data_IF_755902074962
#
_entry.id   IF_755902074962
#
_cell.length_a   1.000
_cell.length_b   1.000
_cell.length_c   1.000
_cell.angle_alpha   90.00
_cell.angle_beta   90.00
_cell.angle_gamma   90.00
#
_symmetry.space_group_name_H-M   'P 1'
#
loop_
_entity.id
_entity.type
_entity.pdbx_description
1 polymer ?
#
# COMPACT_ATOMS: atom_id res chain seq x y z
N UNK A 1 -18.87 -15.37 1.80
CA UNK A 1 -17.56 -14.88 0.58
C UNK A 1 -18.04 -13.41 0.16
N UNK A 2 -17.80 -12.34 1.30
CA UNK A 2 -18.36 -10.92 1.19
C UNK A 2 -17.33 -10.13 0.60
N UNK A 3 -15.83 -9.98 0.77
CA UNK A 3 -15.14 -9.24 0.14
C UNK A 3 -14.16 -9.75 -1.34
N UNK A 4 -13.74 -9.08 -2.03
CA UNK A 4 -12.83 -9.24 -2.89
C UNK A 4 -11.33 -8.34 -2.54
N UNK A 5 -10.42 -9.44 -3.01
CA UNK A 5 -9.00 -8.74 -2.46
C UNK A 5 -8.30 -8.46 -3.74
N UNK A 6 -7.84 -7.35 -4.63
CA UNK A 6 -7.01 -7.40 -5.17
C UNK A 6 -5.26 -6.65 -5.21
N UNK A 7 -4.70 -6.81 -6.23
CA UNK A 7 -3.59 -6.08 -6.24
C UNK A 7 -3.98 -4.91 -6.25
N UNK A 8 -3.03 -3.52 -5.96
CA UNK A 8 -3.32 -2.46 -6.06
C UNK A 8 -2.42 -2.42 -7.54
N UNK A 9 -3.21 -1.50 -7.97
CA UNK A 9 -2.27 -0.86 -9.51
C UNK A 9 -2.65 0.90 -9.39
N UNK A 10 -1.05 1.27 -10.26
CA UNK A 10 -1.42 2.45 -10.16
C UNK A 10 -2.34 3.25 -10.70
N UNK A 11 -4.06 2.59 -11.46
CA UNK A 11 -4.59 3.48 -11.11
C UNK A 11 -6.04 3.68 -9.96
N UNK A 12 -4.97 3.16 -8.69
CA UNK A 12 -6.30 3.37 -7.47
C UNK A 12 -5.32 4.54 -7.05
N UNK A 13 -4.33 5.44 -7.55
CA UNK A 13 -3.82 6.05 -6.67
C UNK A 13 -4.62 7.10 -5.98
N UNK A 14 -5.40 7.94 -6.76
CA UNK A 14 -6.26 8.48 -6.82
C UNK A 14 -7.62 8.27 -5.63
N UNK A 15 -8.14 7.45 -5.67
CA UNK A 15 -8.56 6.38 -4.60
C UNK A 15 -8.25 6.34 -3.66
N UNK A 16 -7.08 5.96 -2.96
CA UNK A 16 -6.44 5.31 -2.12
C UNK A 16 -5.96 6.82 -1.31
N UNK A 17 -5.61 8.10 -1.87
CA UNK A 17 -5.51 9.28 -1.50
C UNK A 17 -6.62 9.99 -1.02
N UNK A 18 -7.68 9.73 -1.69
CA UNK A 18 -8.75 10.27 -1.30
C UNK A 18 -9.47 9.28 0.37
N UNK A 19 -9.09 8.32 -0.16
CA UNK A 19 -9.39 7.42 1.45
C UNK A 19 -8.62 8.07 2.46
N UNK A 20 -6.99 8.16 2.45
CA UNK A 20 -6.23 8.83 3.13
C UNK A 20 -6.76 10.53 3.85
N UNK A 21 -7.26 11.07 3.07
CA UNK A 21 -7.32 12.52 3.22
C UNK A 21 -8.73 11.83 4.45
N UNK A 22 -10.05 11.38 3.52
CA UNK A 22 -11.34 11.48 4.62
C UNK A 22 -11.59 10.60 5.47
N UNK A 23 -10.00 9.96 5.64
CA UNK A 23 -10.23 8.61 6.47
C UNK A 23 -9.13 8.61 7.73
N UNK A 24 -7.99 8.56 6.71
CA UNK A 24 -6.78 7.82 7.61
C UNK A 24 -6.05 9.03 8.43
N UNK A 25 -6.12 10.65 7.53
CA UNK A 25 -5.66 11.36 8.28
C UNK A 25 -6.66 11.14 9.78
N UNK A 26 -7.98 11.75 9.70
CA UNK A 26 -8.72 11.96 10.70
C UNK A 26 -8.88 10.84 11.60
N UNK A 27 -8.05 9.78 11.50
CA UNK A 27 -8.39 8.53 12.54
C UNK A 27 -6.53 8.07 13.32
N UNK A 28 -5.30 8.43 12.52
CA UNK A 28 -3.86 7.64 12.48
C UNK A 28 -3.76 8.51 14.22
N UNK A 29 -3.09 7.78 14.63
CA UNK A 29 -3.07 8.45 16.25
C UNK A 29 -1.99 10.08 16.11
N UNK A 30 -0.67 9.57 14.83
CA UNK A 30 0.47 10.86 15.04
C UNK A 30 -0.59 11.58 14.38
N UNK A 31 -1.27 11.35 13.44
CA UNK A 31 -2.08 12.46 12.05
C UNK A 31 -3.08 13.71 13.27
N UNK A 32 -3.48 12.95 14.35
CA UNK A 32 -4.13 13.96 15.28
C UNK A 32 -3.64 14.32 16.60
N UNK A 33 -2.38 13.75 17.02
CA UNK A 33 -0.93 14.23 17.67
C UNK A 33 -0.64 15.44 17.16
N UNK A 34 -0.59 15.63 15.57
CA UNK A 34 0.47 16.21 14.79
C UNK A 34 -0.84 17.70 14.28
N UNK A 35 -2.01 17.43 14.73
CA UNK A 35 -3.03 18.42 13.93
C UNK A 35 -3.05 18.01 12.23
N UNK A 36 -2.28 17.27 11.92
CA UNK A 36 -2.06 17.06 10.70
C UNK A 36 -3.61 17.48 9.16
N UNK A 37 -3.57 18.50 8.87
CA UNK A 37 -4.32 18.58 7.17
C UNK A 37 -4.34 17.96 6.07
N UNK A 38 -5.12 17.87 4.99
CA UNK A 38 -4.84 18.19 3.96
C UNK A 38 -3.87 19.02 3.59
N UNK A 39 -3.99 20.39 3.95
CA UNK A 39 -3.63 21.79 3.64
C UNK A 39 -2.09 22.28 3.78
N UNK A 40 -1.72 20.85 5.42
CA UNK A 40 -0.70 21.19 5.71
C UNK A 40 0.34 19.62 5.75
N UNK A 41 -0.05 18.78 4.93
CA UNK A 41 0.12 17.94 4.80
C UNK A 41 0.17 17.15 3.44
N UNK A 42 0.71 17.27 2.46
CA UNK A 42 0.60 16.01 1.22
C UNK A 42 0.71 14.89 1.76
N UNK A 43 0.26 13.83 1.55
CA UNK A 43 0.89 12.34 1.65
C UNK A 43 0.95 11.91 -0.06
N UNK A 44 2.09 11.49 -0.13
CA UNK A 44 2.80 10.67 -1.57
C UNK A 44 2.72 9.33 -1.16
N UNK A 45 2.40 9.15 -1.86
CA UNK A 45 2.10 7.01 -1.93
C UNK A 45 3.47 7.06 -2.99
N UNK A 46 4.99 6.18 -2.50
CA UNK A 46 5.80 5.72 -3.28
C UNK A 46 5.09 5.08 -4.42
N UNK A 47 5.64 5.29 -6.02
CA UNK A 47 5.06 4.65 -6.81
C UNK A 47 5.39 3.12 -7.21
N UNK A 48 6.12 2.54 -6.34
CA UNK A 48 6.65 1.15 -6.24
C UNK A 48 5.56 0.73 -5.05
N UNK A 49 5.25 1.47 -4.53
CA UNK A 49 3.64 0.55 -3.20
C UNK A 49 2.92 0.68 -4.15
N UNK A 50 2.51 1.11 -5.39
CA UNK A 50 1.29 0.99 -5.96
C UNK A 50 0.86 0.05 -7.34
N UNK A 51 2.39 -0.52 -7.35
CA UNK A 51 2.55 -1.53 -8.16
C UNK A 51 3.33 -2.98 -7.49
N UNK A 52 2.98 -2.99 -6.37
CA UNK A 52 3.42 -4.28 -5.00
C UNK A 52 3.16 -5.44 -5.23
N UNK A 53 3.24 -6.62 -5.35
CA UNK A 53 2.56 -7.27 -5.39
C UNK A 53 2.22 -7.55 -3.86
N UNK A 54 2.94 -7.19 -2.25
CA UNK A 54 1.92 -7.56 -1.61
C UNK A 54 0.97 -6.29 -1.53
N UNK A 55 0.97 -4.96 -1.63
CA UNK A 55 -0.43 -3.85 -1.47
C UNK A 55 -1.81 -4.71 -2.19
N UNK A 56 -2.88 -3.99 -1.57
CA UNK A 56 -4.37 -4.81 -1.35
C UNK A 56 -4.87 -3.70 -1.24
N UNK A 57 -6.48 -4.16 -2.10
CA UNK A 57 -7.18 -3.19 -2.57
C UNK A 57 -8.60 -4.42 -1.69
N UNK A 58 -8.92 -3.90 -0.94
CA UNK A 58 -10.33 -4.68 0.21
C UNK A 58 -11.58 -3.72 -0.91
N UNK A 59 -12.45 -4.76 -2.15
CA UNK A 59 -13.61 -4.32 -2.14
C UNK A 59 -14.90 -5.16 -1.45
N UNK A 60 -16.25 -4.60 -1.17
CA UNK A 60 -17.05 -5.48 -0.91
C UNK A 60 -18.04 -5.48 -1.83
N UNK A 61 -18.43 -6.76 -2.18
CA UNK A 61 -18.94 -7.53 -3.06
C UNK A 61 -20.39 -7.50 -3.53
N UNK A 62 -20.96 -6.57 -2.56
CA UNK A 62 -22.50 -6.76 -2.48
C UNK A 62 -22.84 -5.04 -3.39
N UNK A 63 -21.65 -4.13 -2.98
CA UNK A 63 -21.99 -2.78 -3.38
C UNK A 63 -20.82 -1.90 -4.06
N UNK A 64 -19.95 -3.02 -4.67
CA UNK A 64 -18.52 -2.30 -5.49
C UNK A 64 -17.50 -1.73 -4.66
N UNK A 65 -17.85 -1.16 -3.64
CA UNK A 65 -17.20 0.10 -2.97
C UNK A 65 -15.67 -0.76 -2.33
N UNK A 66 -14.64 -0.08 -2.39
CA UNK A 66 -13.49 0.12 -1.97
C UNK A 66 -13.64 0.23 -0.64
N UNK A 67 -13.59 -0.41 0.64
CA UNK A 67 -13.90 -0.63 1.86
C UNK A 67 -12.54 -0.27 2.64
N UNK A 68 -11.46 -0.24 2.19
CA UNK A 68 -10.09 -0.46 2.62
C UNK A 68 -8.83 -0.69 1.58
N UNK A 69 -7.80 -0.29 2.18
CA UNK A 69 -6.24 -0.71 1.33
C UNK A 69 -5.47 -0.65 2.49
N UNK A 70 -4.04 -1.55 1.77
CA UNK A 70 -3.22 -2.15 2.67
C UNK A 70 -1.73 -1.63 1.46
N UNK A 71 -1.08 -0.30 1.70
CA UNK A 71 0.20 -0.26 1.03
C UNK A 71 1.50 -0.81 1.72
N UNK A 72 1.90 -1.20 0.89
CA UNK A 72 3.97 -2.15 0.99
C UNK A 72 4.50 -1.31 0.26
N UNK A 73 5.66 -0.87 0.77
CA UNK A 73 7.12 -0.03 -0.21
C UNK A 73 7.95 -1.22 0.68
N UNK A 74 8.75 -1.88 -0.34
CA UNK A 74 10.18 -2.81 -0.12
C UNK A 74 11.02 -1.52 -0.60
N UNK A 75 11.75 -0.60 0.74
CA UNK A 75 12.97 0.11 0.78
C UNK A 75 13.78 -0.15 1.27
N UNK A 76 15.80 0.27 1.07
CA UNK A 76 16.72 -0.32 1.33
C UNK A 76 16.99 1.07 2.04
N UNK A 77 17.70 1.64 2.50
CA UNK A 77 18.06 2.27 3.23
C UNK A 77 19.29 2.97 2.18
N UNK A 78 19.94 2.32 1.06
CA UNK A 78 20.66 2.85 0.19
C UNK A 78 20.06 2.94 -0.63
N UNK A 79 19.33 3.57 -1.45
CA UNK A 79 18.36 3.71 -2.45
C UNK A 79 19.25 2.92 -3.75
N UNK A 80 20.51 3.03 -4.08
CA UNK A 80 20.87 2.78 -5.22
C UNK A 80 20.78 1.23 -5.39
N UNK A 81 20.50 0.12 -3.65
CA UNK A 81 19.89 -1.16 -3.82
C UNK A 81 18.54 -1.14 -3.46
N UNK A 82 17.25 -0.10 -4.17
CA UNK A 82 16.31 -0.66 -4.09
C UNK A 82 16.13 -0.93 -5.34
N UNK A 83 15.75 -2.59 -4.87
CA UNK A 83 15.25 -3.58 -5.88
C UNK A 83 13.43 -3.65 -6.63
N UNK A 84 13.08 -4.04 -7.56
CA UNK A 84 11.84 -3.51 -8.29
C UNK A 84 11.25 -4.82 -7.44
N UNK A 85 9.84 -4.32 -6.76
CA UNK A 85 9.24 -5.62 -6.86
C UNK A 85 9.15 -6.47 -7.46
N UNK A 86 9.32 -7.78 -7.22
CA UNK A 86 9.35 -9.14 -7.97
C UNK A 86 8.29 -10.03 -7.30
N UNK A 87 7.50 -10.79 -8.62
CA UNK A 87 6.90 -11.82 -8.54
C UNK A 87 7.57 -12.96 -7.64
N UNK A 88 7.15 -13.12 -5.69
CA UNK A 88 7.59 -14.10 -5.38
C UNK A 88 6.89 -15.52 -5.88
N UNK A 89 7.62 -16.24 -6.36
CA UNK A 89 7.90 -17.44 -6.30
C UNK A 89 7.89 -18.62 -5.29
N UNK A 90 6.65 -18.42 -4.57
CA UNK A 90 6.67 -19.33 -3.35
C UNK A 90 6.74 -20.72 -3.74
N UNK A 91 6.63 -21.43 -5.06
CA UNK A 91 6.75 -23.17 -4.99
C UNK A 91 8.17 -23.00 -5.28
N UNK A 92 9.63 -22.13 -5.54
CA UNK A 92 10.54 -22.13 -5.84
C UNK A 92 11.29 -21.47 -4.57
N UNK A 93 10.56 -21.26 -3.81
CA UNK A 93 11.58 -21.05 -2.26
C UNK A 93 11.84 -22.11 -1.24
N UNK A 94 12.87 -23.26 -1.51
CA UNK A 94 13.36 -24.10 -0.99
C UNK A 94 13.87 -23.36 0.20
N UNK A 95 14.12 -24.42 1.37
CA UNK A 95 14.39 -23.59 2.62
C UNK A 95 15.71 -23.06 2.42
N UNK A 96 16.78 -23.26 1.35
CA UNK A 96 18.43 -22.78 1.25
C UNK A 96 18.09 -21.40 1.39
N UNK A 97 17.43 -20.77 2.00
CA UNK A 97 18.37 -19.17 2.72
C UNK A 97 19.91 -18.87 1.41
N UNK A 98 20.18 -18.64 0.55
CA UNK A 98 21.65 -17.98 0.42
C UNK A 98 22.11 -17.01 1.26
N UNK A 99 22.62 -17.16 2.64
CA UNK A 99 23.36 -16.01 2.93
C UNK A 99 25.00 -15.49 1.94
N UNK A 100 24.54 -14.26 2.09
CA UNK A 100 25.63 -13.17 1.37
C UNK A 100 26.24 -12.45 2.02
#
# INVERSE_FOLDING_TARGET
DKYEFRSVTPADEDLILKMVNEGFLKSCPHCLAFNVTPDNFRITIAPSALDNAYSRIVIEKASGNVIGFRIYSISHRDQTKDIPPYELDLEAMTEDVIHY
#
